data_IF_685697263480
#
_entry.id   IF_685697263480
#
_cell.length_a   1.000
_cell.length_b   1.000
_cell.length_c   1.000
_cell.angle_alpha   90.00
_cell.angle_beta   90.00
_cell.angle_gamma   90.00
#
_symmetry.space_group_name_H-M   'P 1'
#
loop_
_entity.id
_entity.type
_entity.pdbx_description
1 polymer ?
#
# COMPACT_ATOMS: atom_id res chain seq x y z
N UNK A 1 -0.04 18.95 -0.30
CA UNK A 1 -0.45 19.27 -1.89
C UNK A 1 -1.07 18.19 -2.25
N UNK A 2 -1.50 17.55 -1.65
CA UNK A 2 -2.63 16.44 -2.52
C UNK A 2 -3.93 17.45 -2.45
N UNK A 3 -4.11 18.05 -1.47
CA UNK A 3 -5.25 18.87 -1.15
C UNK A 3 -5.82 19.88 -1.81
N UNK A 4 -4.98 20.29 -3.30
CA UNK A 4 -4.88 21.44 -4.37
C UNK A 4 -5.02 21.07 -5.24
N UNK A 5 -4.99 19.48 -5.35
CA UNK A 5 -5.07 18.72 -6.50
C UNK A 5 -6.39 17.78 -6.83
N UNK A 6 -7.41 18.26 -5.70
CA UNK A 6 -9.05 17.70 -5.66
C UNK A 6 -9.64 18.94 -6.38
N UNK A 7 -9.01 20.20 -6.30
CA UNK A 7 -10.43 21.24 -6.91
C UNK A 7 -9.22 21.25 -8.20
N UNK A 8 -8.45 21.08 -8.87
CA UNK A 8 -7.21 21.24 -9.97
C UNK A 8 -7.62 20.10 -10.81
N UNK A 9 -7.94 18.69 -10.98
CA UNK A 9 -8.11 18.12 -11.64
C UNK A 9 -9.40 17.88 -12.56
N UNK A 10 -10.26 18.54 -12.68
CA UNK A 10 -11.36 18.53 -13.42
C UNK A 10 -10.84 18.09 -14.99
N UNK A 11 -11.48 17.60 -15.63
CA UNK A 11 -11.10 17.24 -17.39
C UNK A 11 -10.64 18.64 -18.06
N UNK A 12 -11.23 19.99 -17.68
CA UNK A 12 -11.06 21.04 -18.49
C UNK A 12 -9.69 21.38 -18.50
N UNK A 13 -8.64 21.08 -17.02
CA UNK A 13 -7.30 21.15 -16.77
C UNK A 13 -6.63 20.72 -17.24
N UNK A 14 -6.64 19.39 -18.03
CA UNK A 14 -5.76 18.62 -18.60
C UNK A 14 -5.68 18.72 -20.34
N UNK A 15 -6.88 19.46 -20.47
CA UNK A 15 -6.41 20.36 -21.85
C UNK A 15 -5.54 21.34 -21.59
N UNK A 16 -5.55 22.43 -20.49
CA UNK A 16 -5.10 23.69 -20.35
C UNK A 16 -3.75 23.29 -19.94
N UNK A 17 -3.51 21.87 -19.22
CA UNK A 17 -2.08 21.29 -19.19
C UNK A 17 -1.48 21.42 -20.65
N UNK A 18 -2.38 20.52 -21.51
CA UNK A 18 -1.48 20.19 -23.42
C UNK A 18 -1.27 21.49 -23.83
N UNK A 19 -2.04 22.86 -23.71
CA UNK A 19 -2.03 24.05 -24.10
C UNK A 19 -0.78 24.53 -23.59
N UNK A 20 0.12 24.51 -22.92
CA UNK A 20 0.95 25.12 -22.46
C UNK A 20 2.56 23.94 -23.22
N UNK A 21 3.29 24.70 -23.43
CA UNK A 21 4.30 24.53 -24.77
C UNK A 21 4.92 23.50 -23.81
N UNK A 22 5.60 23.66 -22.71
CA UNK A 22 6.20 22.29 -21.90
C UNK A 22 5.46 21.06 -21.74
N UNK A 23 4.24 21.27 -22.14
CA UNK A 23 3.48 19.86 -22.18
C UNK A 23 3.21 19.23 -23.60
N UNK A 24 3.98 19.77 -24.84
CA UNK A 24 3.60 19.89 -25.95
C UNK A 24 3.75 18.01 -26.53
N UNK A 25 4.72 17.60 -25.70
CA UNK A 25 5.37 16.13 -26.13
C UNK A 25 4.49 15.45 -24.89
N UNK A 26 3.72 15.71 -24.21
CA UNK A 26 3.18 14.93 -23.13
C UNK A 26 1.84 14.36 -23.36
N UNK A 27 1.84 13.27 -23.27
CA UNK A 27 0.41 12.72 -23.26
C UNK A 27 -0.25 12.41 -21.81
N UNK A 28 -0.73 12.93 -21.45
CA UNK A 28 -1.80 12.10 -20.09
C UNK A 28 -3.68 11.90 -20.16
N UNK A 29 -3.12 10.80 -19.63
CA UNK A 29 -4.31 9.71 -19.64
C UNK A 29 -5.04 9.63 -18.17
N UNK A 30 -6.16 9.46 -18.23
CA UNK A 30 -6.86 9.41 -16.76
C UNK A 30 -6.81 8.01 -16.90
N UNK A 31 -6.21 7.23 -15.73
CA UNK A 31 -6.41 5.84 -15.19
C UNK A 31 -7.59 5.77 -14.28
N UNK A 32 -7.73 6.60 -12.58
CA UNK A 32 -8.73 5.97 -12.28
C UNK A 32 -8.94 7.53 -11.32
N UNK A 33 -10.63 7.20 -10.95
CA UNK A 33 -10.95 8.43 -9.63
C UNK A 33 -11.41 7.96 -8.77
N UNK A 34 -11.17 8.56 -7.59
CA UNK A 34 -11.18 8.44 -6.72
C UNK A 34 -12.32 9.31 -5.84
N UNK A 35 -13.31 9.22 -5.38
CA UNK A 35 -14.30 10.14 -4.43
C UNK A 35 -14.04 10.24 -2.98
N UNK A 36 -13.37 9.15 -2.25
CA UNK A 36 -12.65 8.97 -0.88
C UNK A 36 -11.35 7.68 -1.25
N UNK A 37 -10.41 8.07 -0.75
CA UNK A 37 -9.46 7.00 -0.39
C UNK A 37 -8.68 7.08 0.65
N UNK A 38 -8.17 5.77 0.90
CA UNK A 38 -6.93 6.03 2.02
C UNK A 38 -5.95 5.60 1.16
N UNK A 39 -4.86 6.11 1.47
CA UNK A 39 -3.51 6.14 0.62
C UNK A 39 -2.76 5.36 1.63
N UNK A 40 -1.93 5.02 1.48
CA UNK A 40 -0.90 4.21 2.30
C UNK A 40 0.48 4.01 1.18
N UNK A 41 0.54 3.79 -0.22
CA UNK A 41 1.61 3.10 -1.19
C UNK A 41 0.99 2.96 -2.35
N UNK A 42 1.39 2.63 -3.39
CA UNK A 42 1.16 2.06 -4.97
C UNK A 42 -0.08 0.58 -4.28
N UNK A 43 0.85 -0.11 -3.81
CA UNK A 43 0.44 -1.58 -3.70
C UNK A 43 -0.50 -1.79 -2.29
N UNK A 44 -0.75 -0.64 -1.47
CA UNK A 44 -1.90 -0.27 -0.49
C UNK A 44 -2.77 1.19 -0.63
N UNK A 45 -3.55 0.61 -0.71
CA UNK A 45 -4.76 1.66 -0.75
C UNK A 45 -5.97 0.85 -0.90
N UNK A 46 -7.10 1.99 -0.17
CA UNK A 46 -8.58 0.84 -0.43
C UNK A 46 -9.49 2.62 -0.22
N UNK A 47 -10.53 2.53 -1.42
CA UNK A 47 -11.65 3.74 -1.13
C UNK A 47 -12.56 3.53 -2.25
N UNK A 48 -13.64 4.43 -2.56
CA UNK A 48 -14.26 4.74 -3.74
C UNK A 48 -14.41 5.16 -4.67
N UNK A 49 -14.56 4.48 -5.74
CA UNK A 49 -14.43 5.10 -7.15
C UNK A 49 -15.48 5.91 -7.33
N UNK A 50 -14.82 7.08 -8.25
CA UNK A 50 -16.08 8.05 -8.80
C UNK A 50 -16.11 8.05 -10.08
N UNK A 51 -16.93 8.16 -10.26
CA UNK A 51 -17.78 8.15 -11.73
C UNK A 51 -16.81 9.10 -12.51
N UNK A 52 -15.94 8.76 -13.94
CA UNK A 52 -15.72 9.52 -14.95
C UNK A 52 -16.62 9.61 -16.52
N UNK A 53 -16.91 10.96 -16.31
CA UNK A 53 -17.40 11.37 -17.16
C UNK A 53 -17.04 10.65 -18.65
N UNK A 54 -18.44 9.98 -19.54
CA UNK A 54 -18.34 9.50 -20.46
C UNK A 54 -17.51 9.78 -21.91
N UNK A 55 -17.23 11.33 -21.52
CA UNK A 55 -16.69 12.29 -23.10
C UNK A 55 -15.27 11.74 -22.64
N UNK A 56 -14.70 11.24 -21.32
CA UNK A 56 -12.85 11.10 -20.84
C UNK A 56 -12.74 9.34 -21.28
N UNK A 57 -13.31 8.45 -22.28
CA UNK A 57 -12.98 7.39 -22.50
C UNK A 57 -11.62 7.43 -23.57
N UNK A 58 -10.71 7.48 -23.37
CA UNK A 58 -9.72 7.34 -24.07
C UNK A 58 -9.09 5.74 -24.90
N UNK A 59 -9.37 5.77 -25.50
CA UNK A 59 -8.76 3.87 -26.14
C UNK A 59 -9.73 3.34 -27.15
N UNK A 60 -10.42 3.46 -27.54
CA UNK A 60 -11.02 2.66 -29.04
C UNK A 60 -12.04 4.34 -29.87
N UNK A 61 -11.01 3.83 -31.28
CA UNK A 61 -11.95 4.56 -31.76
C UNK A 61 -12.75 4.14 -33.12
N UNK A 62 -14.09 3.48 -32.08
CA UNK A 62 -15.18 3.10 -32.71
C UNK A 62 -15.98 4.41 -33.91
N UNK A 63 -15.28 3.99 -35.04
CA UNK A 63 -15.78 4.90 -36.04
C UNK A 63 -17.16 4.68 -36.40
N UNK A 64 -18.40 4.92 -35.95
CA UNK A 64 -19.53 4.82 -36.29
C UNK A 64 -20.08 6.19 -36.27
N UNK A 65 -21.08 6.23 -37.51
CA UNK A 65 -21.36 7.57 -38.32
C UNK A 65 -22.02 8.87 -37.04
N UNK A 66 -22.05 9.73 -38.02
CA UNK A 66 -23.04 10.85 -38.16
C UNK A 66 -23.83 10.82 -38.30
N UNK A 67 -25.32 10.80 -37.12
CA UNK A 67 -26.44 11.30 -36.92
C UNK A 67 -27.00 10.71 -35.70
N UNK A 68 -27.23 11.31 -34.43
CA UNK A 68 -28.13 12.18 -34.10
C UNK A 68 -27.80 13.52 -33.51
N UNK A 69 -27.99 14.56 -33.30
CA UNK A 69 -28.39 15.56 -32.48
C UNK A 69 -29.77 15.77 -31.50
N UNK A 70 -30.01 14.64 -30.87
CA UNK A 70 -31.11 14.86 -29.72
C UNK A 70 -30.38 15.57 -28.66
N UNK A 71 -31.55 16.42 -28.41
CA UNK A 71 -30.88 17.41 -26.57
C UNK A 71 -31.05 16.29 -25.30
N UNK A 72 -29.91 16.17 -25.04
CA UNK A 72 -29.80 16.10 -23.23
C UNK A 72 -29.47 17.46 -22.62
N UNK A 73 -31.03 17.58 -22.34
CA UNK A 73 -31.22 19.05 -21.35
C UNK A 73 -31.81 17.80 -20.14
N UNK A 74 -30.96 17.70 -18.95
CA UNK A 74 -31.37 16.62 -17.79
C UNK A 74 -30.90 15.66 -17.35
N UNK A 75 -29.63 15.92 -17.32
CA UNK A 75 -28.15 14.91 -16.45
C UNK A 75 -28.01 15.11 -15.23
N UNK A 76 -28.69 16.52 -14.44
CA UNK A 76 -28.23 17.00 -12.97
C UNK A 76 -29.57 16.60 -12.37
N UNK A 77 -30.28 15.45 -12.80
CA UNK A 77 -31.29 15.10 -11.83
C UNK A 77 -31.13 13.35 -11.57
N UNK A 78 -29.96 12.88 -11.86
CA UNK A 78 -29.96 11.24 -11.58
C UNK A 78 -29.19 10.70 -10.35
N UNK A 79 -28.73 12.02 -9.77
CA UNK A 79 -27.79 12.42 -8.21
C UNK A 79 -28.93 11.86 -7.27
N UNK A 80 -30.46 11.13 -7.41
CA UNK A 80 -30.99 10.99 -6.47
C UNK A 80 -30.58 9.76 -5.84
N UNK A 81 -29.96 9.34 -4.79
CA UNK A 81 -29.84 8.27 -3.99
C UNK A 81 -29.39 7.17 -4.32
N UNK A 82 -27.84 6.98 -4.98
CA UNK A 82 -27.00 5.70 -4.73
C UNK A 82 -27.63 4.81 -3.77
N UNK A 83 -28.14 3.26 -4.16
CA UNK A 83 -28.53 2.24 -3.21
C UNK A 83 -26.98 2.06 -2.18
N UNK A 84 -27.49 1.70 -1.06
CA UNK A 84 -26.16 1.41 0.10
C UNK A 84 -25.62 0.22 -0.73
N UNK A 85 -25.47 -0.72 -1.88
CA UNK A 85 -25.57 -1.87 -3.00
C UNK A 85 -24.80 -1.40 -3.99
N UNK A 86 -24.84 -0.10 -4.07
CA UNK A 86 -23.99 0.67 -5.36
C UNK A 86 -22.63 0.93 -4.83
N UNK A 87 -22.76 1.63 -3.69
CA UNK A 87 -21.44 1.66 -3.26
C UNK A 87 -20.66 0.84 -2.79
N UNK A 88 -21.33 -0.66 -2.24
CA UNK A 88 -20.62 -1.64 -2.17
C UNK A 88 -19.59 -2.32 -3.69
N UNK A 89 -20.50 -1.63 -4.99
CA UNK A 89 -19.59 -2.53 -5.86
C UNK A 89 -18.67 -1.09 -6.22
N UNK A 90 -18.48 0.17 -6.22
CA UNK A 90 -17.33 0.72 -6.19
C UNK A 90 -16.16 0.70 -5.06
N UNK A 91 -16.60 -0.02 -4.13
CA UNK A 91 -15.44 -0.39 -3.23
C UNK A 91 -14.38 -0.74 -3.87
N UNK A 92 -13.30 -0.23 -3.81
CA UNK A 92 -11.58 -0.89 -4.18
C UNK A 92 -11.04 -1.06 -3.02
N UNK A 93 -10.55 -2.10 -2.94
CA UNK A 93 -9.69 -2.12 -1.41
C UNK A 93 -8.22 -3.04 -2.08
N UNK A 94 -7.12 -2.71 -2.58
CA UNK A 94 -5.70 -3.35 -3.02
C UNK A 94 -4.65 -3.24 -1.60
N UNK A 95 -4.58 -4.42 -0.83
CA UNK A 95 -3.64 -4.12 0.35
C UNK A 95 -2.87 -5.29 0.28
N UNK A 96 -1.50 -5.02 0.03
CA UNK A 96 -0.49 -5.85 -0.22
C UNK A 96 -0.17 -6.32 1.01
N UNK A 97 -0.16 -5.79 2.28
CA UNK A 97 0.12 -5.87 3.60
C UNK A 97 -1.26 -7.20 4.13
N UNK A 98 -2.47 -7.44 3.66
CA UNK A 98 -3.40 -8.28 3.99
C UNK A 98 -3.23 -9.46 3.54
N UNK A 99 -1.90 -10.10 2.54
CA UNK A 99 -1.74 -10.94 1.99
C UNK A 99 -0.36 -11.94 2.66
N UNK A 100 -0.31 -11.25 3.56
CA UNK A 100 0.75 -11.55 5.02
C UNK A 100 0.08 -11.77 6.06
N UNK A 101 -1.10 -11.38 6.02
CA UNK A 101 -2.06 -12.15 7.31
C UNK A 101 -2.62 -13.82 7.12
N UNK A 102 -2.29 -14.88 8.00
CA UNK A 102 -3.16 -15.90 7.79
C UNK A 102 -4.41 -16.37 6.94
N UNK A 103 -4.79 -16.90 6.34
CA UNK A 103 -5.66 -17.74 5.85
C UNK A 103 -6.91 -18.32 6.80
N UNK A 104 -5.47 -18.77 7.52
CA UNK A 104 -6.68 -19.36 8.93
C UNK A 104 -7.10 -17.98 9.91
N UNK A 105 -8.21 -18.81 10.42
CA UNK A 105 -8.68 -17.35 11.61
C UNK A 105 -9.89 -16.62 10.53
N UNK A 106 -10.07 -16.59 9.69
CA UNK A 106 -10.46 -15.68 8.44
C UNK A 106 -9.37 -14.20 9.02
N UNK A 107 -8.52 -14.05 9.32
CA UNK A 107 -8.02 -13.01 9.42
C UNK A 107 -7.57 -11.91 8.59
N UNK A 108 -7.87 -12.62 6.92
CA UNK A 108 -7.64 -11.55 6.14
C UNK A 108 -9.37 -11.11 5.58
N UNK A 109 -9.94 -12.10 5.33
CA UNK A 109 -11.62 -11.14 5.80
C UNK A 109 -11.61 -10.43 6.97
N UNK A 110 -11.81 -10.90 8.27
CA UNK A 110 -11.87 -9.86 9.21
C UNK A 110 -11.13 -8.65 8.85
N UNK A 111 -9.84 -8.29 7.91
CA UNK A 111 -9.09 -7.22 7.94
C UNK A 111 -10.16 -6.43 6.87
N UNK A 112 -10.83 -7.14 5.88
CA UNK A 112 -11.53 -6.17 4.82
C UNK A 112 -12.38 -5.88 5.25
N UNK A 113 -13.28 -7.09 6.44
CA UNK A 113 -14.39 -6.39 6.81
C UNK A 113 -14.25 -5.35 7.71
N UNK A 114 -13.37 -4.99 8.23
CA UNK A 114 -13.01 -3.52 9.54
C UNK A 114 -12.99 -2.38 8.72
N UNK A 115 -11.96 -2.41 7.29
CA UNK A 115 -11.16 -1.40 6.68
C UNK A 115 -12.45 -0.81 5.90
N UNK A 116 -13.14 -2.04 5.23
CA UNK A 116 -14.33 -1.47 4.21
C UNK A 116 -15.45 -1.01 5.15
N UNK A 117 -16.10 -1.08 6.06
CA UNK A 117 -16.79 -0.99 6.87
C UNK A 117 -16.52 0.62 7.46
N UNK A 118 -15.17 0.58 7.47
CA UNK A 118 -14.59 2.31 8.01
C UNK A 118 -14.72 3.03 6.92
N UNK A 119 -14.16 2.84 5.19
CA UNK A 119 -14.69 3.63 4.22
C UNK A 119 -15.99 3.83 3.97
N UNK A 120 -16.45 2.46 3.97
CA UNK A 120 -18.10 3.25 3.18
C UNK A 120 -18.73 4.03 4.43
N UNK A 121 -18.75 3.82 5.91
CA UNK A 121 -19.02 4.73 7.04
C UNK A 121 -18.90 6.39 7.04
N UNK A 122 -17.29 6.61 6.36
CA UNK A 122 -16.89 7.42 6.54
C UNK A 122 -18.10 8.39 5.03
N UNK A 123 -17.39 7.41 4.01
CA UNK A 123 -18.02 8.15 2.41
C UNK A 123 -19.47 8.45 2.93
N UNK A 124 -20.33 7.81 3.08
CA UNK A 124 -21.78 7.77 3.42
C UNK A 124 -21.89 9.13 4.18
N UNK A 125 -21.00 9.42 5.36
CA UNK A 125 -21.46 10.84 6.29
C UNK A 125 -21.01 11.40 5.08
N UNK A 126 -19.43 12.16 4.74
CA UNK A 126 -19.35 12.53 3.64
C UNK A 126 -20.42 12.88 2.92
N UNK A 127 -20.68 12.03 1.84
CA UNK A 127 -22.14 12.40 0.99
C UNK A 127 -23.24 12.82 1.67
N UNK A 128 -23.60 12.58 2.83
CA UNK A 128 -24.87 13.12 3.53
C UNK A 128 -24.48 14.79 4.08
N UNK A 129 -23.39 14.91 3.95
CA UNK A 129 -22.56 16.36 4.95
C UNK A 129 -22.85 16.98 3.70
N UNK A 130 -22.01 16.77 2.49
CA UNK A 130 -22.37 17.91 1.23
C UNK A 130 -23.74 17.89 0.54
N UNK A 131 -25.01 16.74 0.66
CA UNK A 131 -26.08 17.16 0.51
C UNK A 131 -26.80 18.30 1.16
N UNK A 132 -25.91 18.00 2.73
CA UNK A 132 -26.78 19.08 3.48
C UNK A 132 -26.24 20.69 3.49
N UNK A 133 -25.22 20.43 2.75
CA UNK A 133 -23.98 22.01 2.63
C UNK A 133 -24.79 22.22 1.26
N UNK A 134 -25.43 21.62 0.26
CA UNK A 134 -26.01 22.97 -0.99
C UNK A 134 -26.94 23.85 -1.07
N UNK A 135 -26.54 24.60 -1.82
CA UNK A 135 -26.52 25.96 -1.72
C UNK A 135 -28.38 25.96 -1.95
N UNK A 136 -29.82 25.79 -1.31
CA UNK A 136 -31.06 25.73 -1.14
C UNK A 136 -31.80 25.22 -0.10
N UNK A 137 -31.24 24.53 1.09
CA UNK A 137 -31.85 23.60 2.08
C UNK A 137 -31.63 24.21 3.16
N UNK A 138 -31.50 25.60 3.19
CA UNK A 138 -31.78 26.60 4.79
C UNK A 138 -32.97 26.96 4.93
N UNK A 139 -33.74 26.21 5.94
CA UNK A 139 -34.88 26.68 6.22
C UNK A 139 -34.68 28.47 6.83
N UNK A 140 -35.25 29.27 6.27
CA UNK A 140 -35.20 30.32 6.43
C UNK A 140 -35.66 31.12 7.59
N UNK A 141 -34.63 30.75 8.84
CA UNK A 141 -34.55 31.40 9.92
C UNK A 141 -34.60 33.41 10.24
N UNK A 142 -36.11 33.67 10.38
CA UNK A 142 -35.94 35.16 10.69
C UNK A 142 -34.86 35.58 11.30
N UNK A 143 -34.00 36.53 11.00
CA UNK A 143 -33.37 37.49 11.35
C UNK A 143 -33.55 38.09 12.63
N UNK A 144 -32.80 38.05 13.62
CA UNK A 144 -32.44 38.21 14.95
C UNK A 144 -30.94 39.04 15.58
N UNK A 145 -30.80 39.90 15.57
CA UNK A 145 -29.65 40.85 15.70
C UNK A 145 -28.50 40.48 16.39
N UNK A 146 -27.28 40.27 15.44
CA UNK A 146 -26.14 40.00 15.90
C UNK A 146 -25.09 40.06 17.19
N UNK A 147 -24.43 39.06 17.31
CA UNK A 147 -23.21 39.22 17.17
C UNK A 147 -22.33 38.38 16.56
N UNK A 148 -21.07 38.38 15.53
CA UNK A 148 -20.67 37.93 14.76
C UNK A 148 -18.65 38.09 14.97
N UNK A 149 -18.84 36.84 15.92
CA UNK A 149 -17.46 36.16 16.33
C UNK A 149 -17.13 35.75 14.49
N UNK A 150 -15.89 36.39 13.68
CA UNK A 150 -15.30 35.49 13.01
C UNK A 150 -14.73 34.20 13.53
N UNK A 151 -15.22 33.16 13.50
CA UNK A 151 -13.60 32.31 13.75
C UNK A 151 -13.20 31.82 11.96
N UNK A 152 -11.60 31.74 12.10
CA UNK A 152 -10.79 31.88 11.09
C UNK A 152 -11.10 30.81 10.23
N UNK A 153 -11.70 30.60 8.80
CA UNK A 153 -10.96 29.66 8.38
C UNK A 153 -9.81 29.60 7.82
N UNK A 154 -9.16 28.49 8.79
CA UNK A 154 -7.47 28.07 8.68
C UNK A 154 -7.76 26.28 9.19
N UNK A 155 -7.35 25.61 8.34
CA UNK A 155 -6.85 24.20 8.67
C UNK A 155 -7.66 22.86 7.90
N UNK A 156 -7.70 22.53 7.32
CA UNK A 156 -8.31 20.86 6.90
C UNK A 156 -9.82 20.92 5.87
N UNK A 157 -9.30 20.57 5.05
CA UNK A 157 -10.89 20.27 4.06
C UNK A 157 -11.72 19.47 4.79
N UNK A 158 -12.09 19.26 5.78
CA UNK A 158 -13.21 18.28 6.23
C UNK A 158 -14.03 18.98 6.79
N UNK A 159 -15.42 18.69 6.59
CA UNK A 159 -16.05 19.53 7.29
C UNK A 159 -16.65 18.80 8.82
N UNK A 160 -16.30 19.86 9.69
CA UNK A 160 -16.53 19.32 11.07
C UNK A 160 -17.41 18.36 11.38
N UNK A 161 -18.45 18.08 11.02
CA UNK A 161 -19.79 16.91 11.07
C UNK A 161 -19.08 15.35 10.70
N UNK A 162 -18.61 15.63 9.83
CA UNK A 162 -17.37 14.49 9.12
C UNK A 162 -16.76 13.69 9.90
N UNK A 163 -15.83 15.09 10.70
CA UNK A 163 -14.53 14.20 11.64
C UNK A 163 -15.55 14.14 13.15
N UNK A 164 -16.62 14.41 13.30
CA UNK A 164 -17.21 14.13 14.16
C UNK A 164 -17.99 12.39 14.62
N UNK A 165 -18.55 12.29 13.04
CA UNK A 165 -19.25 10.86 12.99
C UNK A 165 -18.05 10.11 12.68
N UNK A 166 -17.25 10.24 12.14
CA UNK A 166 -15.61 9.66 12.14
C UNK A 166 -15.28 9.07 13.56
N UNK A 167 -14.89 10.14 14.28
CA UNK A 167 -14.45 9.82 15.30
C UNK A 167 -15.15 9.25 16.46
N UNK A 168 -16.41 8.96 16.45
CA UNK A 168 -17.44 8.52 17.39
C UNK A 168 -17.84 6.98 16.79
N UNK A 169 -17.89 6.56 15.54
CA UNK A 169 -18.08 5.69 14.42
C UNK A 169 -16.82 4.87 15.20
N UNK A 170 -15.49 4.87 15.08
CA UNK A 170 -14.36 4.58 15.61
C UNK A 170 -14.78 4.33 17.47
N UNK A 171 -14.76 5.31 17.76
CA UNK A 171 -14.81 5.63 19.37
C UNK A 171 -15.20 4.01 19.83
N UNK A 172 -16.89 3.89 19.34
CA UNK A 172 -18.33 3.02 19.75
C UNK A 172 -18.14 1.95 18.72
N UNK A 173 -18.99 1.86 18.14
CA UNK A 173 -18.97 0.48 16.69
C UNK A 173 -17.94 -0.33 16.40
N UNK A 174 -17.04 0.29 15.68
CA UNK A 174 -15.76 -0.03 15.02
C UNK A 174 -14.96 -0.80 15.94
N UNK A 175 -14.69 -0.15 17.35
CA UNK A 175 -14.17 -0.43 18.51
C UNK A 175 -14.29 -1.95 18.95
N UNK A 176 -16.16 -1.90 19.43
CA UNK A 176 -16.35 -3.37 19.99
C UNK A 176 -16.56 -4.35 18.33
N UNK A 177 -16.87 -3.94 17.40
CA UNK A 177 -16.13 -4.85 16.31
C UNK A 177 -14.73 -5.41 16.37
N UNK A 178 -13.92 -4.41 16.44
CA UNK A 178 -12.39 -5.33 16.32
C UNK A 178 -12.45 -5.58 17.62
N UNK A 179 -12.43 -5.68 18.87
CA UNK A 179 -12.46 -6.63 19.87
C UNK A 179 -12.85 -7.57 20.10
N UNK A 180 -14.26 -7.84 19.12
CA UNK A 180 -15.04 -8.83 19.19
C UNK A 180 -14.29 -9.93 18.03
N UNK A 181 -13.68 -9.55 17.19
CA UNK A 181 -13.01 -9.82 16.01
C UNK A 181 -11.62 -10.64 16.38
N UNK A 182 -10.79 -9.45 17.42
CA UNK A 182 -9.32 -9.94 17.63
C UNK A 182 -9.51 -11.07 19.06
N UNK A 183 -10.73 -11.19 19.81
CA UNK A 183 -11.10 -12.38 20.84
C UNK A 183 -11.73 -13.15 19.88
N UNK A 184 -11.85 -13.71 18.55
CA UNK A 184 -12.60 -14.48 17.92
C UNK A 184 -11.22 -15.19 17.36
N UNK A 185 -10.29 -14.25 16.86
CA UNK A 185 -8.79 -14.93 16.35
C UNK A 185 -7.80 -15.49 17.48
N UNK A 186 -7.88 -14.54 18.88
CA UNK A 186 -7.41 -15.12 19.71
C UNK A 186 -7.68 -16.56 19.98
N UNK A 187 -9.18 -16.76 20.16
CA UNK A 187 -9.62 -18.57 20.54
C UNK A 187 -9.41 -19.63 19.33
N UNK A 188 -9.37 -19.01 17.93
CA UNK A 188 -9.34 -19.85 16.80
C UNK A 188 -7.57 -20.00 17.05
N UNK A 189 -6.78 -19.17 17.37
CA UNK A 189 -5.18 -19.16 17.12
C UNK A 189 -4.37 -19.69 18.35
N UNK A 190 -5.17 -20.49 19.54
CA UNK A 190 -4.76 -20.28 20.59
C UNK A 190 -3.66 -21.56 20.77
N UNK A 191 -2.21 -21.32 19.88
CA UNK A 191 -1.69 -22.97 19.89
C UNK A 191 0.20 -22.40 19.79
N UNK A 192 0.34 -20.82 19.57
CA UNK A 192 2.11 -20.41 20.00
C UNK A 192 1.86 -19.65 20.39
N UNK A 193 1.90 -19.11 21.43
CA UNK A 193 2.00 -18.07 21.95
C UNK A 193 3.76 -17.71 22.36
N UNK A 194 4.29 -18.71 22.07
CA UNK A 194 5.94 -18.23 22.87
C UNK A 194 7.01 -19.14 22.24
N UNK A 195 6.44 -19.64 20.47
CA UNK A 195 7.39 -19.70 20.13
C UNK A 195 8.93 -18.60 19.04
N UNK A 196 10.41 -19.12 19.68
CA UNK A 196 11.16 -17.85 18.67
C UNK A 196 10.81 -18.55 17.49
N UNK A 197 10.14 -19.26 16.96
CA UNK A 197 10.22 -20.01 15.57
C UNK A 197 9.19 -19.28 14.84
N UNK A 198 9.27 -19.37 13.76
CA UNK A 198 8.32 -18.42 12.71
C UNK A 198 6.86 -19.34 13.19
N UNK A 199 5.36 -18.84 13.13
CA UNK A 199 4.36 -20.00 12.92
C UNK A 199 4.27 -20.18 11.40
N UNK A 200 4.10 -21.72 11.31
CA UNK A 200 3.02 -21.69 10.16
C UNK A 200 2.09 -21.37 9.42
N UNK A 201 1.26 -20.72 10.55
CA UNK A 201 0.40 -20.50 9.48
C UNK A 201 0.39 -18.60 8.79
N UNK A 202 1.51 -18.51 9.25
CA UNK A 202 1.63 -17.41 8.54
C UNK A 202 2.02 -17.42 6.19
N UNK A 203 1.95 -17.02 5.95
CA UNK A 203 2.53 -17.36 4.20
C UNK A 203 3.84 -16.55 4.24
N UNK A 204 4.31 -17.56 3.30
CA UNK A 204 5.96 -17.04 3.22
C UNK A 204 5.41 -16.45 1.81
N UNK A 205 5.69 -15.10 1.32
CA UNK A 205 5.23 -14.49 -0.06
C UNK A 205 7.03 -14.40 -0.21
N UNK A 206 7.31 -13.29 -1.61
CA UNK A 206 8.68 -13.24 -1.75
C UNK A 206 9.23 -11.83 -0.85
N UNK A 207 8.34 -11.18 -0.73
CA UNK A 207 8.76 -10.06 0.24
C UNK A 207 8.86 -10.80 1.51
N UNK A 208 8.61 -11.74 2.49
CA UNK A 208 8.60 -11.84 3.47
C UNK A 208 9.89 -11.93 4.48
N UNK A 209 10.17 -10.76 5.17
CA UNK A 209 11.48 -10.79 6.22
C UNK A 209 11.35 -10.92 7.77
N UNK A 210 9.82 -10.66 8.03
CA UNK A 210 9.63 -10.55 9.43
C UNK A 210 9.64 -11.96 10.02
N UNK A 211 9.26 -11.79 11.51
CA UNK A 211 9.57 -13.11 11.68
C UNK A 211 8.08 -13.11 12.65
N UNK A 212 6.71 -13.81 11.48
CA UNK A 212 5.74 -13.61 12.43
C UNK A 212 5.16 -15.01 13.17
N UNK A 213 4.75 -14.80 14.50
CA UNK A 213 4.21 -15.59 15.43
C UNK A 213 2.95 -15.41 15.99
N UNK A 214 2.39 -14.41 16.06
CA UNK A 214 1.25 -14.22 16.87
C UNK A 214 0.22 -13.21 15.61
N UNK A 215 -0.63 -13.93 15.18
CA UNK A 215 -1.47 -13.60 14.05
C UNK A 215 -2.72 -12.67 14.47
N UNK A 216 -2.89 -12.33 15.72
CA UNK A 216 -3.82 -11.45 16.52
C UNK A 216 -3.04 -10.02 16.81
N UNK A 217 -1.82 -10.40 17.09
CA UNK A 217 -1.21 -9.28 17.11
C UNK A 217 -0.74 -8.51 15.87
N UNK A 218 -0.98 -9.35 14.59
CA UNK A 218 0.12 -8.67 13.33
C UNK A 218 -1.66 -8.31 12.55
N UNK A 219 -2.63 -8.75 13.25
CA UNK A 219 -4.25 -8.39 12.70
C UNK A 219 -4.29 -7.11 13.30
N UNK A 220 -3.87 -6.42 14.54
CA UNK A 220 -4.42 -5.63 15.16
C UNK A 220 -3.58 -4.68 14.66
N UNK A 221 -2.11 -5.00 14.29
CA UNK A 221 -1.42 -3.62 13.78
C UNK A 221 -1.27 -3.14 12.54
N UNK A 222 -1.89 -4.08 11.74
CA UNK A 222 -2.55 -3.59 10.01
C UNK A 222 -3.54 -2.99 10.14
N UNK A 223 -4.73 -3.41 10.43
CA UNK A 223 -5.84 -2.52 10.52
C UNK A 223 -5.82 -1.40 11.29
N UNK A 224 -5.02 -1.05 12.83
CA UNK A 224 -4.53 0.11 13.06
C UNK A 224 -3.53 0.77 12.35
N UNK A 225 -2.61 0.83 11.54
CA UNK A 225 -2.11 0.82 10.72
C UNK A 225 -2.62 1.63 9.27
N UNK A 226 -3.94 1.08 8.67
CA UNK A 226 -4.42 1.81 7.47
C UNK A 226 -5.54 2.62 8.49
N UNK A 227 -5.90 2.08 9.44
CA UNK A 227 -6.87 3.08 10.00
C UNK A 227 -6.25 5.01 10.01
N UNK A 228 -5.12 4.92 11.05
CA UNK A 228 -3.94 5.89 10.96
C UNK A 228 -4.07 6.73 10.03
N UNK A 229 -3.99 6.17 8.86
CA UNK A 229 -4.15 6.89 7.43
C UNK A 229 -4.95 8.01 7.71
N UNK A 230 -5.97 7.98 8.31
CA UNK A 230 -6.96 9.35 8.97
C UNK A 230 -6.75 10.07 9.87
N UNK A 231 -5.93 11.21 9.43
CA UNK A 231 -5.38 12.53 10.81
C UNK A 231 -6.76 12.63 11.51
N UNK A 232 -7.74 12.31 11.32
CA UNK A 232 -9.09 12.98 12.01
C UNK A 232 -9.37 12.14 13.44
N UNK A 233 -9.10 10.65 13.00
CA UNK A 233 -9.54 9.81 14.29
C UNK A 233 -7.90 8.94 14.77
N UNK A 234 -6.62 9.90 15.14
CA UNK A 234 -5.65 9.61 15.38
C UNK A 234 -5.66 9.39 16.96
N UNK A 235 -6.12 10.05 17.47
CA UNK A 235 -6.26 9.96 18.96
C UNK A 235 -7.53 8.36 19.14
N UNK A 236 -8.12 8.26 18.67
CA UNK A 236 -9.13 7.10 18.87
C UNK A 236 -8.53 5.75 18.31
N UNK A 237 -7.63 5.80 17.19
CA UNK A 237 -7.15 4.69 16.72
C UNK A 237 -5.86 4.55 17.90
N UNK A 238 -4.98 5.66 18.46
CA UNK A 238 -4.30 5.07 19.64
C UNK A 238 -4.66 4.71 20.95
N UNK A 239 -5.73 4.95 20.98
CA UNK A 239 -6.65 4.36 22.60
C UNK A 239 -7.33 3.34 22.04
N UNK A 240 -7.97 2.71 21.40
CA UNK A 240 -7.77 1.42 20.49
C UNK A 240 -7.22 0.56 20.41
N UNK A 241 -5.93 1.16 19.48
CA UNK A 241 -4.34 0.15 19.80
C UNK A 241 -3.58 -0.42 20.58
N UNK A 242 -3.79 0.63 21.96
CA UNK A 242 -3.23 0.28 23.44
C UNK A 242 -4.26 -0.40 24.05
N UNK A 243 -5.76 -0.91 23.70
CA UNK A 243 -7.10 -1.22 24.34
C UNK A 243 -6.54 -2.93 24.16
N UNK A 244 -6.20 -2.56 22.65
CA UNK A 244 -6.05 -3.91 21.95
C UNK A 244 -5.05 -4.49 22.50
N UNK A 245 -3.76 -4.38 22.37
CA UNK A 245 -2.47 -4.83 22.63
C UNK A 245 -2.58 -5.57 24.49
N UNK A 246 -3.49 -4.95 25.11
CA UNK A 246 -3.59 -4.72 26.35
C UNK A 246 -4.29 -6.52 26.21
N UNK A 247 -5.32 -6.79 25.52
CA UNK A 247 -6.30 -8.29 25.08
C UNK A 247 -5.58 -9.17 24.60
N UNK A 248 -4.18 -8.83 23.74
CA UNK A 248 -3.31 -9.70 23.48
C UNK A 248 -1.88 -10.30 24.66
N UNK A 249 -2.23 -9.11 25.86
CA UNK A 249 -0.77 -9.23 26.56
C UNK A 249 0.65 -8.78 25.85
N UNK A 250 0.23 -7.86 25.22
CA UNK A 250 1.61 -6.89 24.47
C UNK A 250 1.99 -5.50 24.85
N UNK A 251 2.79 -4.95 25.53
CA UNK A 251 2.84 -3.65 26.23
C UNK A 251 3.04 -2.98 24.50
N UNK A 252 2.54 -1.27 25.46
CA UNK A 252 2.26 -0.51 24.18
C UNK A 252 3.43 -0.39 23.25
N UNK A 253 4.70 -0.07 24.22
CA UNK A 253 6.08 0.21 24.33
C UNK A 253 6.91 -0.69 23.73
N UNK A 254 6.64 -2.02 23.55
CA UNK A 254 7.34 -2.89 23.24
C UNK A 254 7.89 -3.25 21.79
N UNK A 255 8.79 -3.50 20.83
CA UNK A 255 9.20 -3.39 19.90
C UNK A 255 8.38 -4.39 18.97
N UNK A 256 7.90 -5.58 19.50
CA UNK A 256 6.56 -6.47 19.11
C UNK A 256 5.34 -5.66 18.55
N UNK A 257 5.50 -5.02 19.53
CA UNK A 257 4.04 -3.53 19.23
C UNK A 257 4.24 -2.59 17.83
N UNK A 258 5.39 -2.57 17.72
CA UNK A 258 5.62 -1.39 16.78
C UNK A 258 5.14 -2.13 15.23
N UNK A 259 4.76 -1.74 14.65
CA UNK A 259 4.53 -1.81 13.06
C UNK A 259 5.30 -1.83 12.29
N UNK A 260 5.74 -3.07 11.48
CA UNK A 260 6.71 -2.93 10.58
C UNK A 260 6.39 -3.58 9.21
N UNK A 261 6.23 -2.50 8.12
CA UNK A 261 6.04 -3.38 6.55
C UNK A 261 6.36 -5.08 6.24
N UNK A 262 5.75 -6.03 6.16
CA UNK A 262 5.73 -7.05 6.12
C UNK A 262 6.08 -7.31 4.89
N UNK A 263 6.69 -6.56 3.97
CA UNK A 263 6.57 -6.79 2.74
C UNK A 263 8.03 -5.92 2.37
N UNK A 264 9.35 -6.87 2.09
CA UNK A 264 10.16 -6.02 1.72
C UNK A 264 10.27 -6.01 0.15
N UNK A 265 10.20 -5.06 -0.54
CA UNK A 265 10.08 -5.10 -2.17
C UNK A 265 11.36 -5.11 -2.44
N UNK A 266 11.18 -5.89 -3.99
CA UNK A 266 12.18 -5.86 -4.70
C UNK A 266 11.61 -5.22 -6.23
N UNK A 267 12.52 -3.95 -6.68
CA UNK A 267 12.04 -3.82 -7.97
C UNK A 267 12.60 -3.90 -9.14
N UNK A 268 12.53 -4.59 -10.23
CA UNK A 268 13.23 -4.35 -11.04
C UNK A 268 13.38 -3.13 -12.01
N UNK A 269 14.31 -2.43 -12.25
CA UNK A 269 14.80 -1.26 -12.75
C UNK A 269 14.28 -1.58 -14.77
N UNK A 270 13.29 -0.93 -15.38
CA UNK A 270 12.80 -0.28 -16.66
C UNK A 270 12.97 -1.93 -17.33
N UNK A 271 11.64 -2.66 -16.93
CA UNK A 271 11.10 -3.84 -17.72
C UNK A 271 10.24 -3.49 -18.61
N UNK A 272 10.77 -4.31 -19.95
CA UNK A 272 10.09 -3.69 -21.19
C UNK A 272 9.42 -5.18 -21.65
N UNK A 273 7.94 -4.53 -21.50
CA UNK A 273 7.29 -5.50 -22.30
C UNK A 273 6.94 -5.80 -23.71
N UNK A 274 7.82 -6.93 -23.89
CA UNK A 274 7.91 -7.72 -25.71
C UNK A 274 6.98 -7.76 -25.81
N UNK A 275 5.39 -7.41 -26.08
CA UNK A 275 4.38 -6.97 -26.64
C UNK A 275 3.63 -5.90 -26.93
N UNK A 276 4.03 -4.88 -25.95
CA UNK A 276 3.76 -3.44 -26.29
C UNK A 276 4.70 -2.49 -26.50
N UNK A 277 5.67 -3.19 -25.94
CA UNK A 277 7.03 -2.06 -25.79
C UNK A 277 7.18 -1.24 -24.37
N UNK A 278 6.26 -1.31 -23.78
CA UNK A 278 5.52 -0.64 -22.47
C UNK A 278 6.56 -0.54 -21.22
N UNK A 279 7.91 0.31 -21.47
CA UNK A 279 9.02 0.18 -20.25
C UNK A 279 8.42 0.72 -18.62
N UNK A 280 8.09 -0.23 -17.76
CA UNK A 280 7.89 0.38 -16.48
C UNK A 280 9.49 -0.38 -15.22
N UNK A 281 9.66 0.10 -13.89
CA UNK A 281 10.06 -0.41 -13.16
C UNK A 281 8.91 -2.15 -12.45
N UNK A 282 9.46 -2.73 -12.19
CA UNK A 282 8.19 -4.08 -12.14
C UNK A 282 9.13 -4.55 -10.78
N UNK A 283 8.09 -4.28 -9.63
CA UNK A 283 8.18 -5.05 -7.75
C UNK A 283 7.76 -6.30 -8.32
N UNK A 284 8.70 -6.83 -8.08
CA UNK A 284 8.60 -8.70 -8.03
C UNK A 284 7.54 -9.37 -6.61
N UNK A 285 7.67 -8.10 -5.35
CA UNK A 285 6.98 -8.90 -4.72
C UNK A 285 5.56 -8.26 -4.40
N UNK A 286 5.36 -7.37 -4.92
CA UNK A 286 3.89 -6.73 -4.87
C UNK A 286 2.88 -6.53 -6.39
N UNK A 287 3.63 -7.32 -7.83
CA UNK A 287 2.84 -6.44 -8.46
C UNK A 287 2.31 -8.64 -9.60
N UNK A 288 2.08 -8.71 -8.71
CA UNK A 288 2.22 -10.21 -8.69
C UNK A 288 0.23 -10.33 -9.10
N UNK A 289 -0.14 -11.00 -10.17
CA UNK A 289 -1.08 -11.28 -10.80
C UNK A 289 -1.74 -12.86 -10.08
N UNK A 290 -2.62 -12.69 -8.71
CA UNK A 290 -2.65 -13.92 -8.38
C UNK A 290 -4.05 -14.98 -8.81
N UNK A 291 -3.62 -15.82 -9.75
CA UNK A 291 -5.36 -17.23 -10.14
C UNK A 291 -5.75 -17.14 -9.11
N UNK A 292 -7.33 -17.25 -8.65
CA UNK A 292 -7.98 -17.45 -7.22
C UNK A 292 -7.66 -19.08 -7.47
N UNK A 293 -7.23 -19.88 -8.71
CA UNK A 293 -6.81 -21.40 -8.85
C UNK A 293 -5.59 -21.56 -8.37
N UNK A 294 -5.20 -21.79 -7.40
CA UNK A 294 -3.67 -22.27 -6.77
C UNK A 294 -2.96 -23.47 -7.88
N UNK A 295 -3.47 -23.99 -8.82
CA UNK A 295 -2.83 -24.27 -9.71
C UNK A 295 -2.22 -24.10 -10.97
N UNK A 296 -2.24 -22.65 -11.23
CA UNK A 296 -1.43 -21.60 -11.78
C UNK A 296 -0.07 -21.24 -10.98
N UNK A 297 0.91 -20.90 -11.18
CA UNK A 297 1.85 -20.33 -11.08
C UNK A 297 1.56 -18.91 -10.74
N UNK A 298 1.67 -17.96 -10.24
CA UNK A 298 1.62 -16.59 -9.85
C UNK A 298 2.75 -15.72 -11.53
N UNK A 299 1.87 -14.96 -12.15
CA UNK A 299 2.57 -14.50 -13.39
C UNK A 299 2.68 -12.49 -12.82
N UNK A 300 3.43 -12.25 -13.74
CA UNK A 300 3.86 -10.59 -14.09
C UNK A 300 3.45 -10.17 -15.15
N UNK A 301 1.78 -9.43 -14.60
CA UNK A 301 1.23 -8.93 -16.07
C UNK A 301 1.67 -7.31 -16.43
N UNK A 302 2.06 -6.95 -17.85
CA UNK A 302 2.02 -5.63 -18.43
C UNK A 302 0.82 -4.70 -18.20
N UNK A 303 0.62 -3.88 -17.32
CA UNK A 303 -0.20 -2.80 -16.95
C UNK A 303 -0.58 -2.19 -18.22
N UNK A 304 0.21 -2.37 -19.32
CA UNK A 304 -0.50 -1.15 -20.66
C UNK A 304 -1.60 -3.02 -21.15
N UNK A 305 -0.68 -3.62 -21.54
CA UNK A 305 -1.84 -4.52 -22.89
C UNK A 305 -1.93 -5.89 -22.22
N UNK A 306 -2.27 -6.12 -20.77
CA UNK A 306 -2.26 -7.52 -19.76
C UNK A 306 -1.08 -9.02 -20.28
N UNK A 307 -0.90 -8.60 -21.43
CA UNK A 307 0.42 -10.03 -21.65
C UNK A 307 1.52 -10.29 -20.59
N UNK A 308 1.61 -11.32 -19.92
CA UNK A 308 2.38 -12.01 -19.11
C UNK A 308 4.12 -11.69 -19.79
N UNK A 309 4.99 -11.14 -18.66
CA UNK A 309 6.63 -11.20 -18.74
C UNK A 309 7.11 -12.51 -18.64
N UNK A 310 7.64 -12.65 -19.31
CA UNK A 310 8.93 -13.95 -19.43
C UNK A 310 9.96 -14.11 -17.84
N UNK A 311 8.94 -15.16 -17.88
CA UNK A 311 9.56 -15.52 -16.48
C UNK A 311 11.36 -15.94 -16.54
N UNK A 312 11.75 -16.18 -17.74
CA UNK A 312 13.31 -16.50 -18.14
C UNK A 312 13.84 -15.27 -17.90
N UNK A 313 13.40 -14.60 -18.81
CA UNK A 313 14.01 -13.11 -18.61
C UNK A 313 14.20 -12.56 -17.29
N UNK A 314 13.36 -12.93 -16.55
CA UNK A 314 12.83 -11.79 -15.15
C UNK A 314 13.85 -13.00 -14.35
N UNK A 315 14.61 -13.72 -14.28
CA UNK A 315 15.23 -15.02 -13.98
C UNK A 315 16.48 -14.74 -14.23
N UNK A 316 16.97 -14.01 -15.24
CA UNK A 316 18.46 -13.80 -15.82
C UNK A 316 18.84 -12.32 -15.19
N UNK A 317 17.69 -11.55 -15.32
CA UNK A 317 17.54 -10.31 -14.83
C UNK A 317 18.17 -10.29 -13.26
N UNK A 318 17.29 -11.33 -12.60
CA UNK A 318 17.67 -11.49 -11.02
C UNK A 318 18.73 -11.76 -10.65
N UNK A 319 19.77 -12.82 -11.57
CA UNK A 319 21.12 -13.40 -11.18
C UNK A 319 21.67 -12.34 -11.75
N UNK A 320 21.89 -11.40 -12.59
CA UNK A 320 22.29 -10.49 -12.83
C UNK A 320 22.82 -9.60 -11.72
N UNK A 321 21.44 -9.48 -11.43
CA UNK A 321 21.34 -8.41 -9.69
C UNK A 321 21.75 -9.00 -8.86
N UNK A 322 21.45 -10.51 -8.74
CA UNK A 322 22.52 -11.03 -7.54
C UNK A 322 24.35 -10.41 -7.91
N UNK A 323 24.52 -11.31 -8.90
CA UNK A 323 26.09 -10.92 -9.40
C UNK A 323 26.69 -9.59 -9.17
N UNK A 324 25.57 -8.44 -9.84
CA UNK A 324 26.29 -6.91 -9.42
C UNK A 324 26.22 -6.80 -7.85
N UNK A 325 25.35 -7.07 -6.91
CA UNK A 325 25.33 -7.12 -5.47
C UNK A 325 26.58 -8.09 -4.65
N UNK A 326 26.78 -9.23 -5.10
CA UNK A 326 28.08 -9.56 -4.62
C UNK A 326 29.53 -8.93 -5.09
N UNK A 327 29.47 -8.59 -6.24
CA UNK A 327 30.62 -7.66 -6.75
C UNK A 327 30.87 -6.51 -5.98
N UNK A 328 29.43 -5.89 -5.83
CA UNK A 328 29.93 -4.57 -4.49
C UNK A 328 29.90 -4.67 -3.74
N UNK A 329 30.01 -6.16 -2.82
CA UNK A 329 29.88 -6.68 -1.50
C UNK A 329 31.38 -6.59 -1.42
N UNK A 330 31.86 -7.28 -2.39
CA UNK A 330 33.29 -7.66 -2.44
C UNK A 330 34.04 -6.60 -2.58
N UNK A 331 33.96 -5.60 -3.23
CA UNK A 331 34.62 -4.44 -3.90
C UNK A 331 34.28 -3.59 -2.88
N UNK A 332 33.65 -3.38 -1.83
CA UNK A 332 33.27 -2.15 -0.85
C UNK A 332 34.23 -1.76 -0.44
N UNK A 333 34.32 -0.43 0.37
CA UNK A 333 35.37 0.55 0.68
C UNK A 333 35.41 -0.15 2.17
N UNK A 334 35.96 -0.16 2.91
CA UNK A 334 36.00 0.26 3.96
C UNK A 334 36.30 1.23 4.93
N UNK A 335 35.58 1.37 6.07
CA UNK A 335 35.24 3.01 6.52
C UNK A 335 36.37 2.64 8.53
N UNK A 336 36.74 3.55 8.70
CA UNK A 336 37.68 3.97 10.20
C UNK A 336 36.56 3.99 11.03
N UNK A 337 36.09 3.47 12.18
CA UNK A 337 35.43 3.54 13.13
C UNK A 337 35.55 4.87 14.04
N UNK A 338 36.93 4.79 13.81
CA UNK A 338 37.33 6.63 15.25
C UNK A 338 37.38 7.83 13.67
N UNK A 339 37.77 7.74 12.97
CA UNK A 339 37.79 9.17 12.36
C UNK A 339 37.01 9.33 11.42
N UNK A 340 36.02 8.10 10.67
CA UNK A 340 35.27 7.91 9.28
C UNK A 340 35.82 8.10 8.38
N UNK A 341 37.24 8.18 8.14
CA UNK A 341 37.89 8.00 6.68
C UNK A 341 37.88 7.00 6.10
N UNK A 342 38.25 6.86 5.25
CA UNK A 342 37.83 5.32 3.68
C UNK A 342 39.54 4.94 3.50
N UNK A 343 39.51 3.88 3.82
CA UNK A 343 41.16 3.32 3.59
C UNK A 343 40.90 3.05 2.21
N UNK A 344 42.40 3.65 2.01
CA UNK A 344 42.69 3.91 0.69
C UNK A 344 43.66 2.74 0.36
N UNK A 345 44.20 2.08 1.19
CA UNK A 345 45.40 1.52 1.05
C UNK A 345 44.96 -0.23 1.38
N UNK A 346 45.38 -1.40 0.68
CA UNK A 346 44.74 -2.76 0.86
C UNK A 346 45.65 -3.29 1.85
N UNK A 347 47.09 -2.94 2.30
CA UNK A 347 47.79 -3.91 3.43
C UNK A 347 47.51 -3.44 4.76
N UNK A 348 47.34 -2.27 5.40
CA UNK A 348 46.94 -1.75 6.41
C UNK A 348 45.97 -2.65 7.14
N UNK A 349 45.74 -2.80 8.37
CA UNK A 349 44.84 -3.84 9.53
C UNK A 349 44.18 -2.70 10.16
N UNK A 350 45.03 -1.33 10.14
CA UNK A 350 44.16 -0.40 11.19
C UNK A 350 44.62 0.89 10.76
N UNK A 351 44.19 1.71 11.15
CA UNK A 351 43.61 3.05 10.24
C UNK A 351 44.81 4.01 11.52
N UNK A 352 45.35 4.89 10.26
CA UNK A 352 46.68 5.91 10.83
C UNK A 352 46.29 6.16 12.10
N UNK A 353 44.54 6.49 12.53
CA UNK A 353 44.28 6.46 13.62
C UNK A 353 43.73 5.91 15.12
N UNK A 354 44.98 4.76 14.55
CA UNK A 354 44.27 3.68 15.52
C UNK A 354 42.98 2.84 15.13
N UNK A 355 42.27 3.11 14.74
CA UNK A 355 40.91 2.51 14.74
C UNK A 355 40.68 1.54 13.69
N UNK A 356 40.11 0.45 14.07
CA UNK A 356 39.49 -0.49 12.80
C UNK A 356 38.85 -0.18 11.79
N UNK A 357 38.82 -0.42 10.87
CA UNK A 357 37.90 -0.86 9.97
C UNK A 357 36.73 -1.66 9.75
N UNK A 358 35.73 -1.24 9.18
CA UNK A 358 34.27 -2.14 9.07
C UNK A 358 34.27 -2.01 8.09
N UNK A 359 33.19 -2.99 7.08
CA UNK A 359 32.63 -2.61 5.92
C UNK A 359 31.39 -1.72 6.04
N UNK A 360 31.38 -1.13 4.69
CA UNK A 360 30.48 -0.95 4.71
C UNK A 360 29.04 -0.70 4.32
N UNK A 361 28.95 -2.03 3.36
CA UNK A 361 27.89 -3.14 3.24
C UNK A 361 28.11 -3.77 4.20
N UNK A 362 27.17 -4.39 4.90
CA UNK A 362 26.96 -4.97 6.24
C UNK A 362 26.89 -6.42 5.56
N UNK A 363 27.19 -7.63 6.32
CA UNK A 363 27.28 -8.92 6.05
C UNK A 363 25.44 -8.97 6.03
N UNK A 364 25.03 -8.81 7.42
CA UNK A 364 23.65 -8.69 7.83
C UNK A 364 22.67 -8.50 6.39
N UNK A 365 22.77 -7.03 5.84
CA UNK A 365 22.05 -6.79 5.16
C UNK A 365 21.94 -7.02 3.71
N UNK A 366 23.38 -7.50 3.32
CA UNK A 366 23.43 -8.54 2.42
C UNK A 366 22.67 -9.98 2.12
N UNK A 367 22.76 -10.45 3.43
CA UNK A 367 22.01 -11.93 3.84
C UNK A 367 20.22 -11.79 3.86
N UNK A 368 19.68 -10.41 4.02
CA UNK A 368 18.97 -9.80 3.89
C UNK A 368 18.47 -9.93 2.72
N UNK A 369 19.10 -9.39 1.77
CA UNK A 369 18.91 -9.29 0.38
C UNK A 369 18.56 -10.83 -0.15
N UNK A 370 19.95 -11.66 0.14
CA UNK A 370 19.66 -12.87 -0.35
C UNK A 370 18.29 -13.79 -0.17
N UNK A 371 18.13 -13.39 1.42
CA UNK A 371 16.96 -14.27 1.35
C UNK A 371 15.51 -13.97 0.80
N UNK A 372 14.99 -12.46 0.17
CA UNK A 372 14.29 -12.10 -0.46
C UNK A 372 14.42 -12.49 -1.85
N UNK A 373 15.75 -12.73 -2.20
CA UNK A 373 16.02 -13.47 -4.05
C UNK A 373 15.30 -14.81 -3.73
N UNK A 374 15.97 -15.44 -2.32
CA UNK A 374 15.44 -16.80 -2.38
C UNK A 374 13.93 -17.31 -2.56
N UNK A 375 13.45 -15.86 -1.86
CA UNK A 375 11.59 -15.96 -1.73
C UNK A 375 10.99 -16.18 -2.83
N UNK A 376 11.87 -15.27 -3.79
CA UNK A 376 11.65 -14.90 -5.01
C UNK A 376 11.22 -16.27 -5.77
N UNK A 377 12.45 -16.87 -5.88
CA UNK A 377 13.26 -17.80 -6.40
C UNK A 377 12.17 -18.84 -5.90
N UNK A 378 12.00 -19.18 -4.73
CA UNK A 378 10.78 -20.69 -4.64
C UNK A 378 9.75 -20.24 -4.54
N UNK A 379 8.93 -18.74 -4.51
CA UNK A 379 7.59 -18.18 -4.96
C UNK A 379 7.01 -18.31 -6.59
N UNK A 380 8.37 -18.28 -7.24
CA UNK A 380 7.95 -18.47 -8.46
C UNK A 380 9.01 -19.69 -9.62
N UNK A 381 9.18 -20.80 -8.61
CA UNK A 381 10.25 -21.72 -9.00
C UNK A 381 10.82 -21.37 -10.10
N UNK A 382 11.97 -20.80 -10.32
CA UNK A 382 13.40 -20.07 -10.56
C UNK A 382 14.44 -21.06 -10.16
N UNK A 383 14.58 -22.34 -10.70
CA UNK A 383 15.13 -23.19 -10.52
C UNK A 383 16.73 -22.68 -11.06
N UNK A 384 17.45 -21.97 -11.76
CA UNK A 384 18.83 -21.62 -12.13
C UNK A 384 18.86 -20.53 -10.61
N UNK A 385 18.21 -19.76 -10.63
CA UNK A 385 18.11 -18.29 -9.33
C UNK A 385 18.61 -19.21 -8.01
N UNK A 386 17.92 -20.29 -8.42
CA UNK A 386 17.85 -21.10 -6.38
C UNK A 386 19.28 -22.03 -6.52
N UNK A 387 19.62 -22.03 -7.75
CA UNK A 387 20.77 -23.14 -7.54
C UNK A 387 21.97 -22.12 -7.49
N UNK A 388 22.29 -20.65 -8.09
CA UNK A 388 22.78 -20.11 -8.08
C UNK A 388 22.84 -19.44 -6.74
N UNK A 389 22.07 -19.38 -6.01
CA UNK A 389 21.98 -18.56 -4.85
C UNK A 389 22.63 -19.78 -3.49
N UNK A 390 22.16 -21.11 -3.51
CA UNK A 390 22.65 -21.71 -3.27
C UNK A 390 23.83 -22.26 -3.13
N UNK A 391 24.54 -22.51 -4.10
CA UNK A 391 26.23 -22.60 -4.58
C UNK A 391 26.71 -21.01 -3.47
N UNK A 392 26.31 -19.93 -3.91
CA UNK A 392 26.63 -18.79 -3.29
C UNK A 392 26.90 -18.96 -1.47
N UNK A 393 25.69 -19.51 -1.11
CA UNK A 393 25.52 -20.02 0.23
C UNK A 393 26.46 -21.25 1.20
N UNK A 394 26.63 -21.92 0.14
CA UNK A 394 28.03 -22.96 0.29
C UNK A 394 29.38 -22.70 0.00
N UNK A 395 29.88 -21.75 -0.58
CA UNK A 395 30.58 -20.91 -0.94
C UNK A 395 31.48 -19.88 -0.33
N UNK A 396 30.14 -19.58 0.65
CA UNK A 396 30.61 -17.97 1.83
C UNK A 396 30.62 -18.65 2.95
N UNK A 397 31.85 -18.54 3.54
CA UNK A 397 32.07 -18.95 5.09
C UNK A 397 31.09 -17.95 5.93
N UNK A 398 29.96 -17.11 5.59
CA UNK A 398 29.39 -16.06 5.83
C UNK A 398 28.06 -17.28 6.59
N UNK A 399 28.06 -18.22 6.52
CA UNK A 399 27.12 -19.02 7.18
C UNK A 399 27.12 -19.88 8.62
N UNK A 400 28.43 -19.38 9.28
CA UNK A 400 28.84 -19.97 10.43
C UNK A 400 28.52 -18.53 11.49
N UNK A 401 27.81 -17.04 11.04
CA UNK A 401 27.93 -15.96 11.90
C UNK A 401 26.75 -15.82 12.61
#
# INVERSE_FOLDING_TARGET
FLESLRDCLNPLDIRFIHSKEIFHSLTISFSRCWEFLLWMDPSNYGGIKGKVPSSIHCGQVRELDSQEREETKDEEDEEEGMEESEVEDLLENNWNILQFLPQAASCQSYFLMIVSAYIVAVYHSMKNELRHSAPGSTPVKRKGASQFSQEAKGASGALPGMVTFSQNYVANELTQSFFTITQKIQKKVTGSRSSTEPSEMFPVLPGSHLLLNNPALEFIKYVCKVLSLDTNITNQVNKLNRDLLRLVDVGEFSEEAQFRDPCHSYVLPEVICHSCNFCRDLDLCKDSSFSQDGAILPQWLCSNCQAPYNSAVIESALVEALQRKLMAFTLQDLVCLKCRGMKETHMPVYCNCAGDFVLTIHTKDFMEQIRIFQNIAKHYNMSYLQETIAWLLQTSPLSNC
#
